data_IF_435196006501
#
_entry.id   IF_435196006501
#
_cell.length_a   1.000
_cell.length_b   1.000
_cell.length_c   1.000
_cell.angle_alpha   90.00
_cell.angle_beta   90.00
_cell.angle_gamma   90.00
#
_symmetry.space_group_name_H-M   'P 1'
#
loop_
_entity.id
_entity.type
_entity.pdbx_description
1 polymer ?
#
# COMPACT_ATOMS: atom_id res chain seq x y z
N UNK A 1 31.36 6.58 -37.80
CA UNK A 1 30.11 6.61 -36.75
C UNK A 1 29.28 5.68 -37.24
N UNK A 2 28.93 5.01 -35.59
CA UNK A 2 28.24 3.38 -35.69
C UNK A 2 26.58 3.46 -35.72
N UNK A 3 25.90 2.80 -36.65
CA UNK A 3 24.81 2.78 -36.76
C UNK A 3 24.23 1.17 -35.76
N UNK A 4 23.60 1.55 -35.44
CA UNK A 4 22.72 0.24 -34.15
C UNK A 4 21.43 -0.36 -35.04
N UNK A 5 22.12 -2.12 -35.67
CA UNK A 5 20.72 -3.07 -36.18
C UNK A 5 19.96 -3.20 -34.51
N UNK A 6 18.53 -2.88 -34.40
CA UNK A 6 17.54 -3.39 -33.79
C UNK A 6 16.21 -4.00 -33.85
N UNK A 7 15.90 -4.92 -33.97
CA UNK A 7 14.89 -5.81 -34.65
C UNK A 7 13.60 -4.76 -33.73
N UNK A 8 12.33 -4.37 -34.11
CA UNK A 8 11.22 -3.75 -33.72
C UNK A 8 10.31 -4.40 -33.53
N UNK A 9 9.47 -4.78 -32.89
CA UNK A 9 8.14 -5.13 -32.80
C UNK A 9 6.68 -4.44 -33.48
N UNK A 10 6.70 -4.91 -34.55
CA UNK A 10 5.36 -4.08 -35.39
C UNK A 10 4.02 -4.88 -35.13
N UNK A 11 3.95 -6.14 -34.88
CA UNK A 11 2.66 -7.02 -34.01
C UNK A 11 3.38 -7.86 -33.68
N UNK A 12 2.42 -8.53 -32.94
CA UNK A 12 2.66 -9.39 -31.60
C UNK A 12 3.34 -10.87 -32.72
N UNK A 13 4.63 -11.07 -31.93
CA UNK A 13 5.30 -11.78 -32.94
C UNK A 13 6.11 -11.40 -34.17
N UNK A 14 5.75 -10.07 -34.83
CA UNK A 14 6.03 -9.84 -36.04
C UNK A 14 7.21 -8.82 -35.70
N UNK A 15 8.56 -9.27 -35.75
CA UNK A 15 9.79 -8.36 -35.96
C UNK A 15 10.07 -7.41 -37.54
N UNK A 16 10.56 -6.44 -37.27
CA UNK A 16 11.32 -5.97 -38.72
C UNK A 16 12.52 -5.36 -38.06
N UNK A 17 13.39 -5.85 -38.94
CA UNK A 17 14.97 -4.78 -38.55
C UNK A 17 15.22 -3.79 -38.91
N UNK A 18 15.55 -2.32 -38.31
CA UNK A 18 16.00 -1.27 -38.85
C UNK A 18 17.33 -0.94 -38.02
N UNK A 19 17.98 -0.22 -39.21
CA UNK A 19 19.25 1.13 -38.46
C UNK A 19 18.65 1.95 -37.49
N UNK A 20 19.10 2.13 -36.57
CA UNK A 20 18.93 3.54 -35.50
C UNK A 20 20.66 4.26 -36.06
N UNK A 21 19.78 5.30 -36.00
CA UNK A 21 21.06 6.60 -36.03
C UNK A 21 20.91 7.08 -34.71
N UNK A 22 22.14 7.87 -34.54
CA UNK A 22 22.13 8.65 -32.83
C UNK A 22 20.70 8.85 -32.33
N UNK A 23 20.27 8.79 -31.65
CA UNK A 23 19.16 9.56 -31.13
C UNK A 23 19.45 9.91 -29.63
N UNK A 24 18.86 11.22 -29.26
CA UNK A 24 19.67 11.89 -28.04
C UNK A 24 17.67 12.15 -27.32
N UNK A 25 16.74 11.18 -27.98
CA UNK A 25 15.10 11.67 -27.65
C UNK A 25 14.48 10.07 -27.25
N UNK A 26 13.78 9.88 -26.67
CA UNK A 26 12.73 8.70 -26.87
C UNK A 26 11.14 9.12 -26.74
N UNK A 27 10.46 8.60 -27.50
CA UNK A 27 9.56 8.98 -27.58
C UNK A 27 8.27 8.22 -26.69
N UNK A 28 7.73 8.22 -25.47
CA UNK A 28 6.87 7.86 -24.75
C UNK A 28 5.27 8.15 -25.76
N UNK A 29 4.45 7.61 -25.37
CA UNK A 29 3.19 7.25 -25.79
C UNK A 29 2.24 8.82 -25.20
N UNK A 30 2.65 9.51 -24.08
CA UNK A 30 2.40 10.47 -23.37
C UNK A 30 3.82 11.58 -24.32
N UNK A 31 3.19 12.99 -24.44
CA UNK A 31 4.01 13.61 -24.58
C UNK A 31 4.73 14.50 -23.41
N UNK A 32 5.78 13.36 -22.75
CA UNK A 32 6.48 14.22 -21.78
C UNK A 32 8.18 13.38 -22.23
N UNK A 33 8.91 14.55 -21.85
CA UNK A 33 10.40 13.44 -21.99
C UNK A 33 10.24 12.83 -20.93
N UNK A 34 11.08 11.67 -21.48
CA UNK A 34 10.62 10.37 -20.78
C UNK A 34 11.04 9.75 -19.30
N UNK A 35 12.79 10.70 -19.15
CA UNK A 35 13.33 10.84 -18.13
C UNK A 35 12.64 11.33 -17.21
N UNK A 36 12.41 12.53 -17.56
CA UNK A 36 11.70 13.30 -16.43
C UNK A 36 10.33 12.58 -16.14
N UNK A 37 9.55 12.07 -16.48
CA UNK A 37 7.66 11.31 -16.35
C UNK A 37 8.48 9.94 -15.31
N UNK A 38 9.79 9.70 -15.72
CA UNK A 38 9.69 8.35 -15.02
C UNK A 38 10.35 8.22 -13.78
N UNK A 39 11.02 9.66 -13.64
CA UNK A 39 11.67 10.36 -12.47
C UNK A 39 10.60 10.53 -11.66
N UNK A 40 9.40 11.54 -12.00
CA UNK A 40 8.51 11.63 -11.46
C UNK A 40 7.30 10.94 -11.06
N UNK A 41 7.33 9.71 -12.07
CA UNK A 41 6.48 8.55 -11.25
C UNK A 41 7.19 7.59 -10.02
N UNK A 42 8.73 7.93 -10.37
CA UNK A 42 9.47 6.81 -9.25
C UNK A 42 9.14 7.67 -7.88
N UNK A 43 9.16 8.94 -8.03
CA UNK A 43 9.34 10.03 -6.60
C UNK A 43 7.29 9.62 -6.17
N UNK A 44 6.83 10.22 -7.07
CA UNK A 44 5.38 9.98 -6.65
C UNK A 44 4.99 8.23 -5.71
N UNK A 45 5.56 7.24 -6.50
CA UNK A 45 5.69 5.97 -5.96
C UNK A 45 6.29 5.36 -4.81
N UNK A 46 7.36 6.28 -4.72
CA UNK A 46 7.79 6.31 -3.29
C UNK A 46 7.27 7.14 -2.36
N UNK A 47 7.23 8.12 -2.46
CA UNK A 47 5.96 9.09 -1.43
C UNK A 47 5.25 8.42 -1.52
N UNK A 48 4.12 7.54 -1.83
CA UNK A 48 2.92 7.51 -1.88
C UNK A 48 2.94 5.81 -0.98
N UNK A 49 4.57 5.03 -1.07
CA UNK A 49 4.97 4.18 -0.52
C UNK A 49 5.04 4.58 1.53
N UNK A 50 5.74 5.85 1.22
CA UNK A 50 5.90 5.93 2.54
C UNK A 50 4.25 6.44 3.18
N UNK A 51 3.46 7.26 2.57
CA UNK A 51 1.84 7.31 3.12
C UNK A 51 1.40 5.89 3.74
N UNK A 52 1.04 5.15 2.86
CA UNK A 52 0.66 3.36 3.19
C UNK A 52 1.60 2.61 4.38
N UNK A 53 2.95 2.96 4.25
CA UNK A 53 3.32 2.46 5.47
C UNK A 53 2.94 3.01 6.81
N UNK A 54 3.04 4.32 7.10
CA UNK A 54 2.33 5.33 8.09
C UNK A 54 1.08 4.80 8.15
N UNK A 55 0.28 4.73 7.21
CA UNK A 55 -1.52 4.43 7.41
C UNK A 55 -1.86 2.72 7.99
N UNK A 56 -0.73 1.99 7.54
CA UNK A 56 -0.72 0.57 7.75
C UNK A 56 -0.28 0.51 9.57
N UNK A 57 0.56 1.26 9.84
CA UNK A 57 0.96 1.63 11.31
C UNK A 57 0.02 1.80 12.21
N UNK A 58 -0.98 3.18 11.55
CA UNK A 58 -1.50 3.26 12.32
C UNK A 58 -2.68 2.50 12.47
N UNK A 59 -3.23 1.43 11.24
CA UNK A 59 -4.30 0.77 11.28
C UNK A 59 -3.65 -0.56 12.85
N UNK A 60 -2.22 -1.00 12.87
CA UNK A 60 -2.03 -1.71 13.63
C UNK A 60 -1.95 -1.11 15.48
N UNK A 61 -2.16 -0.21 15.79
CA UNK A 61 -2.24 0.71 16.78
C UNK A 61 -3.54 0.76 17.05
N UNK A 62 -4.47 1.37 15.78
CA UNK A 62 -5.63 0.89 16.37
C UNK A 62 -6.70 -0.33 16.33
N UNK A 63 -6.15 -1.16 16.02
CA UNK A 63 -6.15 -2.41 16.23
C UNK A 63 -5.73 -2.86 17.47
N UNK A 64 -4.88 -2.89 18.09
CA UNK A 64 -4.36 -3.19 19.69
C UNK A 64 -5.07 -2.02 20.49
N UNK A 65 -5.27 -0.46 20.58
CA UNK A 65 -6.31 -0.07 21.38
C UNK A 65 -8.15 -0.31 21.35
N UNK A 66 -8.27 -1.34 20.37
CA UNK A 66 -9.63 -1.85 20.31
C UNK A 66 -9.15 -3.19 20.82
N UNK A 67 -8.94 -3.85 20.85
CA UNK A 67 -8.68 -5.09 21.40
C UNK A 67 -8.41 -4.86 23.15
N UNK A 68 -8.03 -3.79 23.87
CA UNK A 68 -7.85 -3.67 25.03
C UNK A 68 -9.02 -2.86 25.47
N UNK A 69 -9.83 -2.13 24.51
CA UNK A 69 -11.23 -1.66 24.72
C UNK A 69 -11.72 -2.53 25.15
N UNK A 70 -11.86 -3.92 24.07
CA UNK A 70 -12.83 -4.88 24.58
C UNK A 70 -12.67 -5.09 25.57
N UNK A 71 -11.31 -6.01 25.76
CA UNK A 71 -11.05 -6.31 27.30
C UNK A 71 -11.27 -5.62 28.37
N UNK A 72 -11.21 -4.66 28.16
CA UNK A 72 -11.20 -3.23 29.75
C UNK A 72 -13.23 -3.17 29.88
N UNK A 73 -13.63 -3.14 28.38
CA UNK A 73 -15.68 -3.57 28.77
C UNK A 73 -16.03 -4.77 29.34
N UNK A 74 -15.24 -6.01 28.94
CA UNK A 74 -15.28 -7.37 29.15
C UNK A 74 -15.41 -7.15 30.66
N UNK A 75 -13.84 -7.23 31.01
CA UNK A 75 -13.88 -7.62 32.20
C UNK A 75 -14.66 -6.28 33.86
N UNK A 76 -15.28 -5.15 33.28
CA UNK A 76 -15.93 -4.72 33.74
C UNK A 76 -17.36 -5.20 33.80
N UNK A 77 -17.80 -5.03 32.86
CA UNK A 77 -19.41 -6.12 32.85
C UNK A 77 -19.18 -7.51 34.21
N UNK A 78 -17.90 -8.14 33.81
CA UNK A 78 -17.72 -9.24 34.63
C UNK A 78 -17.68 -8.68 36.06
N UNK A 79 -17.21 -7.88 36.60
CA UNK A 79 -17.17 -7.11 37.85
C UNK A 79 -18.38 -6.54 38.65
N UNK A 80 -19.06 -5.76 37.39
CA UNK A 80 -20.52 -5.24 38.19
C UNK A 80 -21.20 -6.86 38.16
N UNK A 81 -21.74 -7.96 37.41
CA UNK A 81 -22.30 -8.77 37.63
C UNK A 81 -21.57 -9.21 38.60
N UNK A 82 -20.31 -9.69 39.07
CA UNK A 82 -20.25 -10.49 40.67
C UNK A 82 -20.47 -9.43 41.70
N UNK A 83 -20.59 -7.94 41.94
CA UNK A 83 -21.20 -6.91 42.68
C UNK A 83 -22.22 -7.47 42.96
N UNK A 84 -23.41 -7.26 41.86
CA UNK A 84 -24.67 -7.59 41.77
C UNK A 84 -25.04 -9.21 42.22
N UNK A 85 -24.32 -10.02 42.02
CA UNK A 85 -24.48 -11.20 42.71
C UNK A 85 -24.26 -11.30 43.95
N UNK A 86 -22.80 -10.89 44.72
CA UNK A 86 -22.83 -10.48 45.86
C UNK A 86 -23.50 -9.82 46.73
N UNK A 87 -24.36 -9.40 46.27
CA UNK A 87 -25.14 -7.87 46.90
C UNK A 87 -26.60 -8.91 47.21
N UNK A 88 -26.74 -9.93 46.49
CA UNK A 88 -28.22 -10.61 46.26
C UNK A 88 -28.21 -11.38 47.73
N UNK A 89 -29.52 -10.89 48.70
CA UNK A 89 -29.24 -11.99 49.74
C UNK A 89 -29.84 -13.55 49.67
N UNK A 90 -28.93 -14.36 50.42
CA UNK A 90 -29.26 -15.77 50.31
C UNK A 90 -30.67 -16.25 50.72
N UNK A 91 -31.81 -16.45 49.73
CA UNK A 91 -32.75 -17.08 49.77
C UNK A 91 -33.24 -17.83 51.15
N UNK A 92 -33.73 -17.44 52.04
CA UNK A 92 -33.92 -18.34 53.16
C UNK A 92 -34.49 -20.22 52.63
N UNK A 93 -33.19 -21.08 53.49
CA UNK A 93 -33.63 -22.38 54.13
C UNK A 93 -34.20 -22.05 55.55
#
# INVERSE_FOLDING_TARGET
MQAQLADFEVSEGIYSRARIEHANSVCLWRRANATTLLQKNLENAKAGLEVLVADLQFLLDQVTITQITIAHVYNWDVHQKRIRQAGAPAKYS
#
